data_IF_515617576925
#
_entry.id   IF_515617576925
#
_cell.length_a   1.000
_cell.length_b   1.000
_cell.length_c   1.000
_cell.angle_alpha   90.00
_cell.angle_beta   90.00
_cell.angle_gamma   90.00
#
_symmetry.space_group_name_H-M   'P 1'
#
loop_
_entity.id
_entity.type
_entity.pdbx_description
1 polymer ?
#
# COMPACT_ATOMS: atom_id res chain seq x y z
N UNK A 1 34.86 -51.66 -79.56
CA UNK A 1 33.71 -52.39 -78.77
C UNK A 1 34.16 -52.56 -77.59
N UNK A 2 33.18 -53.53 -76.85
CA UNK A 2 33.19 -53.48 -75.44
C UNK A 2 33.96 -54.94 -75.26
N UNK A 3 34.53 -54.35 -73.45
CA UNK A 3 34.11 -55.42 -72.48
C UNK A 3 35.09 -54.99 -71.58
N UNK A 4 34.76 -54.89 -70.47
CA UNK A 4 33.87 -55.67 -69.21
C UNK A 4 35.49 -56.69 -68.22
N UNK A 5 35.37 -55.52 -66.98
CA UNK A 5 35.62 -56.18 -65.86
C UNK A 5 36.57 -56.39 -65.32
N UNK A 6 36.15 -56.45 -63.88
CA UNK A 6 36.78 -56.90 -62.79
C UNK A 6 38.06 -55.88 -61.49
N UNK A 7 37.22 -55.11 -60.77
CA UNK A 7 37.44 -55.19 -59.51
C UNK A 7 39.21 -55.79 -58.69
N UNK A 8 39.73 -54.95 -57.78
CA UNK A 8 40.51 -55.75 -56.59
C UNK A 8 40.52 -54.10 -56.08
N UNK A 9 40.21 -54.20 -54.06
CA UNK A 9 39.83 -53.32 -53.49
C UNK A 9 41.53 -53.52 -52.12
N UNK A 10 41.56 -52.51 -51.96
CA UNK A 10 42.12 -52.47 -50.26
C UNK A 10 44.11 -51.94 -50.73
N UNK A 11 44.34 -50.84 -49.97
CA UNK A 11 44.13 -49.78 -48.89
C UNK A 11 45.03 -48.33 -48.90
N UNK A 12 44.69 -47.39 -48.35
CA UNK A 12 45.55 -46.48 -47.38
C UNK A 12 44.67 -45.88 -46.98
N UNK A 13 45.30 -45.18 -45.67
CA UNK A 13 44.57 -44.42 -44.22
C UNK A 13 44.07 -43.65 -44.29
N UNK A 14 42.73 -43.33 -43.71
CA UNK A 14 42.36 -41.68 -43.32
C UNK A 14 42.78 -40.85 -42.15
N UNK A 15 43.38 -39.73 -42.43
CA UNK A 15 43.84 -39.22 -41.22
C UNK A 15 42.26 -38.51 -40.68
N UNK A 16 41.90 -38.23 -39.51
CA UNK A 16 41.15 -37.99 -38.54
C UNK A 16 41.62 -36.69 -38.03
N UNK A 17 41.40 -35.29 -38.74
CA UNK A 17 41.53 -34.35 -38.38
C UNK A 17 40.97 -34.09 -37.15
N UNK A 18 41.17 -33.96 -36.17
CA UNK A 18 40.27 -33.45 -34.58
C UNK A 18 40.14 -31.97 -34.50
N UNK A 19 38.74 -31.66 -35.09
CA UNK A 19 38.58 -30.50 -34.76
C UNK A 19 38.17 -30.33 -33.72
N UNK A 20 39.07 -29.95 -32.48
CA UNK A 20 38.58 -29.73 -31.03
C UNK A 20 37.33 -28.81 -31.19
N UNK A 21 36.41 -28.78 -31.31
CA UNK A 21 35.57 -28.08 -30.66
C UNK A 21 35.49 -28.22 -29.53
N UNK A 22 35.90 -26.85 -28.82
CA UNK A 22 35.69 -26.72 -27.26
C UNK A 22 34.32 -26.62 -27.32
N UNK A 23 33.54 -27.38 -26.92
CA UNK A 23 31.90 -27.18 -26.58
C UNK A 23 32.01 -26.15 -25.33
N UNK A 24 31.69 -24.86 -25.69
CA UNK A 24 31.36 -23.94 -24.44
C UNK A 24 30.31 -24.39 -23.55
N UNK A 25 30.62 -25.15 -22.33
CA UNK A 25 30.07 -25.83 -21.57
C UNK A 25 28.98 -24.38 -21.45
N UNK A 26 27.57 -24.76 -21.93
CA UNK A 26 26.83 -23.36 -21.51
C UNK A 26 26.97 -22.88 -19.80
N UNK A 27 27.56 -22.01 -19.46
CA UNK A 27 27.36 -21.63 -18.14
C UNK A 27 25.95 -21.59 -18.09
N UNK A 28 25.37 -22.66 -17.19
CA UNK A 28 23.83 -22.86 -16.77
C UNK A 28 23.67 -21.88 -15.52
N UNK A 29 23.93 -20.28 -15.71
CA UNK A 29 23.11 -19.77 -14.85
C UNK A 29 21.95 -21.03 -13.71
N UNK A 30 22.51 -21.50 -13.06
CA UNK A 30 21.48 -22.08 -12.11
C UNK A 30 20.48 -20.92 -11.42
N UNK A 31 19.46 -20.27 -12.48
CA UNK A 31 18.12 -20.00 -11.94
C UNK A 31 18.06 -21.05 -11.06
N UNK A 32 18.14 -21.41 -10.16
CA UNK A 32 17.26 -21.85 -8.69
C UNK A 32 16.42 -21.53 -9.51
N UNK A 33 15.04 -22.55 -9.66
CA UNK A 33 13.88 -22.13 -9.99
C UNK A 33 12.98 -22.45 -8.44
N UNK A 34 13.69 -21.05 -7.23
CA UNK A 34 13.12 -21.07 -6.00
C UNK A 34 11.32 -21.16 -6.70
N UNK A 35 10.83 -22.03 -6.49
CA UNK A 35 9.21 -22.30 -6.66
C UNK A 35 9.13 -21.46 -4.86
N UNK A 36 8.02 -20.57 -4.98
CA UNK A 36 7.52 -19.75 -3.96
C UNK A 36 6.39 -20.98 -3.98
N UNK A 37 5.77 -21.28 -2.96
CA UNK A 37 4.79 -21.82 -2.40
C UNK A 37 3.27 -21.13 -2.63
N UNK A 38 3.55 -19.76 -2.40
CA UNK A 38 2.72 -18.76 -2.56
C UNK A 38 3.18 -16.97 -3.55
N UNK A 39 2.12 -16.92 -4.20
CA UNK A 39 2.39 -16.10 -5.26
C UNK A 39 2.38 -14.77 -4.67
N UNK A 40 3.84 -13.62 -4.85
CA UNK A 40 3.91 -12.52 -4.10
C UNK A 40 3.70 -11.09 -4.73
N UNK A 41 2.73 -10.13 -4.63
CA UNK A 41 1.92 -9.33 -5.01
C UNK A 41 2.90 -7.79 -4.86
N UNK A 42 3.15 -7.27 -5.94
CA UNK A 42 4.27 -6.36 -5.95
C UNK A 42 3.29 -5.20 -6.76
N UNK A 43 3.20 -4.08 -6.26
CA UNK A 43 2.87 -2.44 -6.75
C UNK A 43 3.73 -1.38 -7.17
N UNK A 44 4.06 -1.39 -8.06
CA UNK A 44 5.33 -0.39 -8.37
C UNK A 44 4.33 0.67 -8.84
N UNK A 45 5.09 1.69 -7.80
CA UNK A 45 4.44 3.26 -8.14
C UNK A 45 5.37 4.07 -9.28
N UNK A 46 5.47 4.38 -9.65
CA UNK A 46 6.36 5.50 -11.15
C UNK A 46 6.14 6.57 -10.50
N UNK A 47 6.77 7.59 -9.64
CA UNK A 47 6.32 8.61 -9.11
C UNK A 47 5.73 9.84 -10.05
N UNK A 48 4.67 10.63 -10.12
CA UNK A 48 4.26 11.77 -10.65
C UNK A 48 3.37 11.48 -11.63
N UNK A 49 3.50 11.74 -12.87
CA UNK A 49 2.61 11.84 -14.45
C UNK A 49 1.44 12.34 -14.75
N UNK A 50 1.02 12.55 -15.76
CA UNK A 50 0.23 13.48 -16.49
C UNK A 50 0.95 14.92 -16.25
N UNK A 51 -0.42 15.70 -15.64
CA UNK A 51 -0.05 17.06 -15.18
C UNK A 51 1.69 17.63 -14.36
N UNK A 52 1.48 16.37 -13.13
CA UNK A 52 2.94 16.49 -12.85
C UNK A 52 3.91 15.65 -13.05
N UNK A 53 4.97 16.57 -13.63
CA UNK A 53 6.19 16.48 -14.06
C UNK A 53 7.08 15.73 -13.46
N UNK A 54 7.25 16.44 -11.97
CA UNK A 54 7.85 16.54 -10.40
C UNK A 54 9.13 17.09 -11.18
N UNK A 55 10.35 17.02 -10.84
CA UNK A 55 11.53 17.90 -10.74
C UNK A 55 11.88 18.32 -12.59
N UNK A 56 12.24 18.86 -13.15
CA UNK A 56 12.66 19.30 -14.15
C UNK A 56 14.37 19.80 -14.24
N UNK A 57 15.23 19.40 -15.08
CA UNK A 57 16.13 20.36 -15.03
C UNK A 57 16.58 19.99 -16.66
N UNK A 58 17.71 20.86 -16.76
CA UNK A 58 18.59 20.80 -17.87
C UNK A 58 20.14 20.86 -17.69
N UNK A 59 20.78 19.63 -17.94
CA UNK A 59 22.43 19.43 -18.29
C UNK A 59 22.99 19.57 -19.29
N UNK A 60 23.49 20.29 -19.56
CA UNK A 60 24.48 20.23 -20.92
C UNK A 60 23.14 20.36 -22.46
N UNK A 61 22.37 20.91 -22.32
CA UNK A 61 21.24 20.52 -23.28
C UNK A 61 20.49 19.52 -23.16
N UNK A 62 20.84 18.80 -22.13
CA UNK A 62 19.83 17.37 -22.16
C UNK A 62 18.64 17.53 -21.29
N UNK A 63 17.62 17.35 -21.38
CA UNK A 63 16.68 17.98 -20.74
C UNK A 63 15.83 16.48 -19.83
N UNK A 64 15.78 16.32 -18.62
CA UNK A 64 15.51 15.48 -17.55
C UNK A 64 14.34 15.64 -16.61
N UNK A 65 13.42 14.83 -17.00
CA UNK A 65 11.93 14.85 -16.27
C UNK A 65 11.46 13.83 -15.25
N UNK A 66 11.45 14.08 -14.15
CA UNK A 66 11.17 13.43 -13.09
C UNK A 66 10.50 12.19 -13.65
N UNK A 67 9.11 12.73 -13.77
CA UNK A 67 7.92 11.87 -14.14
C UNK A 67 8.12 10.27 -15.14
N UNK A 68 9.02 10.94 -16.77
CA UNK A 68 9.31 9.90 -17.52
C UNK A 68 10.57 9.03 -17.08
N UNK A 69 11.56 9.49 -16.02
CA UNK A 69 12.62 8.82 -15.69
C UNK A 69 11.86 7.60 -14.68
N UNK A 70 10.85 8.22 -13.70
CA UNK A 70 9.92 6.79 -12.87
C UNK A 70 9.55 5.92 -13.36
N UNK A 71 8.68 6.51 -14.49
CA UNK A 71 8.13 5.11 -15.58
C UNK A 71 8.96 4.37 -16.21
N UNK A 72 10.10 4.60 -16.95
CA UNK A 72 10.95 4.12 -17.68
C UNK A 72 11.61 3.33 -16.57
N UNK A 73 12.30 3.57 -15.20
CA UNK A 73 12.72 3.14 -14.24
C UNK A 73 11.59 2.02 -13.77
N UNK A 74 10.58 2.37 -13.44
CA UNK A 74 9.33 1.18 -12.81
C UNK A 74 8.88 0.38 -14.42
N UNK A 75 9.13 0.58 -15.41
CA UNK A 75 8.50 -0.43 -17.10
C UNK A 75 9.92 -1.43 -16.75
N UNK A 76 10.91 -0.91 -16.54
CA UNK A 76 12.15 -1.81 -16.61
C UNK A 76 11.99 -2.73 -14.93
N UNK A 77 11.36 -2.19 -14.31
CA UNK A 77 11.41 -3.13 -13.00
C UNK A 77 10.46 -3.91 -13.10
N UNK A 78 9.35 -3.60 -13.90
CA UNK A 78 8.15 -4.76 -13.95
C UNK A 78 8.65 -5.73 -14.77
N UNK A 79 9.88 -5.25 -16.37
CA UNK A 79 10.27 -6.35 -17.11
C UNK A 79 11.26 -7.19 -16.53
N UNK A 80 11.75 -7.08 -16.10
CA UNK A 80 12.78 -7.88 -14.95
C UNK A 80 12.13 -8.94 -13.89
N UNK A 81 11.18 -8.28 -13.35
CA UNK A 81 10.26 -8.89 -12.13
C UNK A 81 9.17 -10.17 -12.82
N UNK A 82 8.73 -9.90 -14.10
CA UNK A 82 8.03 -10.79 -15.12
C UNK A 82 8.69 -11.97 -15.14
N UNK A 83 9.85 -11.95 -15.33
CA UNK A 83 11.01 -13.27 -15.35
C UNK A 83 10.76 -14.33 -14.21
N UNK A 84 9.95 -13.64 -13.09
CA UNK A 84 9.79 -14.23 -11.96
C UNK A 84 8.29 -14.86 -11.85
N UNK A 85 8.36 -16.31 -12.11
CA UNK A 85 7.06 -16.49 -11.71
C UNK A 85 6.40 -16.24 -11.14
N UNK A 86 6.71 -16.30 -9.78
CA UNK A 86 6.21 -16.11 -8.94
C UNK A 86 5.75 -14.67 -7.84
N UNK A 87 6.14 -13.84 -8.43
CA UNK A 87 5.91 -12.46 -8.11
C UNK A 87 5.25 -11.96 -9.54
N UNK A 88 3.85 -11.47 -8.67
CA UNK A 88 2.85 -10.80 -9.79
C UNK A 88 3.33 -9.43 -9.32
N UNK A 89 2.99 -8.60 -10.75
CA UNK A 89 3.40 -7.10 -10.25
C UNK A 89 2.22 -6.26 -11.81
N UNK A 90 1.95 -4.96 -10.90
CA UNK A 90 1.30 -4.32 -11.13
C UNK A 90 1.95 -2.80 -11.10
N UNK A 91 1.11 -1.83 -11.70
CA UNK A 91 1.61 -0.23 -11.71
C UNK A 91 0.74 -0.02 -11.38
N UNK A 92 0.68 1.76 -10.71
CA UNK A 92 -0.41 2.17 -10.13
C UNK A 92 -0.72 3.33 -11.58
N UNK A 93 -0.05 3.54 -12.41
CA UNK A 93 -0.53 3.76 -13.54
C UNK A 93 -0.57 3.31 -14.68
N UNK A 94 -1.50 3.09 -15.72
CA UNK A 94 -1.21 2.57 -17.01
C UNK A 94 -0.50 2.89 -17.79
N UNK A 95 0.01 3.84 -18.10
CA UNK A 95 0.79 4.79 -19.02
C UNK A 95 1.61 5.86 -18.29
N UNK A 96 2.81 6.88 -19.66
CA UNK A 96 2.96 7.50 -18.73
C UNK A 96 2.67 9.27 -18.45
N UNK A 97 1.63 9.22 -19.01
CA UNK A 97 1.07 10.22 -19.14
C UNK A 97 -0.21 10.32 -18.43
N UNK A 98 -0.67 9.70 -17.17
CA UNK A 98 -1.77 9.78 -16.20
C UNK A 98 -1.31 9.88 -15.25
N UNK A 99 -2.07 11.19 -14.61
CA UNK A 99 -1.90 11.36 -12.94
C UNK A 99 -2.67 10.26 -12.00
N UNK A 100 -2.12 9.78 -11.01
CA UNK A 100 -2.87 8.89 -9.82
C UNK A 100 -2.88 10.21 -8.56
N UNK A 101 -3.78 10.13 -7.96
CA UNK A 101 -3.49 11.31 -6.65
C UNK A 101 -2.78 10.13 -5.77
N UNK A 102 -2.08 10.95 -4.63
CA UNK A 102 -1.27 10.10 -3.53
C UNK A 102 -1.76 9.20 -2.76
N UNK A 103 -3.28 9.36 -2.50
CA UNK A 103 -3.94 8.73 -1.54
C UNK A 103 -4.23 7.17 -2.70
N UNK A 104 -4.83 7.98 -3.53
CA UNK A 104 -4.68 6.44 -4.87
C UNK A 104 -4.01 6.00 -4.93
N UNK A 105 -3.04 6.04 -5.53
CA UNK A 105 -1.60 4.80 -5.62
C UNK A 105 -1.50 3.98 -4.59
N UNK A 106 -1.39 4.31 -3.44
CA UNK A 106 -1.89 3.13 -1.92
C UNK A 106 -2.77 2.58 -1.96
N UNK A 107 -4.18 3.07 -2.39
CA UNK A 107 -5.50 2.24 -2.26
C UNK A 107 -5.63 1.38 -4.00
N UNK A 108 -4.68 1.63 -4.48
CA UNK A 108 -4.47 0.45 -5.62
C UNK A 108 -3.55 -0.31 -5.10
N UNK A 109 -2.55 0.09 -4.93
CA UNK A 109 -1.71 -1.24 -4.02
C UNK A 109 -2.70 -2.07 -3.08
N UNK A 110 -3.56 -1.05 -2.32
CA UNK A 110 -4.25 -2.14 -1.49
C UNK A 110 -5.26 -3.22 -2.23
N UNK A 111 -5.59 -2.76 -3.42
CA UNK A 111 -6.37 -3.36 -4.15
C UNK A 111 -6.39 -4.43 -4.74
N UNK A 112 -5.36 -4.62 -5.09
CA UNK A 112 -4.36 -5.79 -5.57
C UNK A 112 -3.48 -6.90 -4.45
N UNK A 113 -4.21 -6.56 -3.28
CA UNK A 113 -3.30 -7.31 -1.82
C UNK A 113 -2.44 -7.40 -2.05
N UNK A 114 -1.35 -5.56 -2.28
CA UNK A 114 0.26 -5.95 -2.70
C UNK A 114 1.15 -6.41 -0.87
N UNK A 115 1.56 -6.90 -1.43
CA UNK A 115 2.88 -7.73 -0.48
C UNK A 115 3.83 -6.43 -0.22
N UNK A 116 3.68 -5.60 -1.29
CA UNK A 116 5.01 -4.64 -1.12
C UNK A 116 4.49 -3.67 -2.17
N UNK A 117 4.44 -2.01 -1.83
CA UNK A 117 4.23 -1.42 -2.73
C UNK A 117 5.46 -0.45 -2.61
N UNK A 118 6.36 -0.41 -4.33
CA UNK A 118 8.02 0.38 -4.41
C UNK A 118 7.25 1.58 -5.05
N UNK A 119 7.66 2.61 -4.15
CA UNK A 119 7.51 4.24 -4.98
C UNK A 119 8.32 4.81 -5.86
N UNK A 120 9.09 4.80 -6.71
CA UNK A 120 10.08 5.25 -7.58
C UNK A 120 10.20 6.78 -7.79
N UNK A 121 11.31 7.43 -7.36
CA UNK A 121 11.38 9.04 -7.68
C UNK A 121 12.67 9.43 -7.91
N UNK A 122 13.33 10.26 -8.12
CA UNK A 122 14.27 11.04 -8.60
C UNK A 122 14.25 12.06 -7.64
N UNK A 123 15.31 12.66 -6.47
CA UNK A 123 15.24 13.68 -5.91
C UNK A 123 15.42 15.19 -6.70
N UNK A 124 15.33 16.05 -6.49
CA UNK A 124 15.61 17.49 -6.18
C UNK A 124 16.40 18.13 -5.44
N UNK A 125 17.29 18.98 -5.44
CA UNK A 125 17.23 20.06 -4.38
C UNK A 125 18.26 21.44 -4.86
N UNK A 126 18.13 22.56 -4.32
CA UNK A 126 18.26 23.85 -4.82
C UNK A 126 19.57 23.94 -4.30
N UNK A 127 20.73 22.93 -4.79
CA UNK A 127 22.05 23.12 -4.98
C UNK A 127 22.66 21.78 -5.55
N UNK A 128 23.85 21.68 -6.90
CA UNK A 128 23.75 20.29 -7.63
C UNK A 128 24.78 19.63 -6.91
N UNK A 129 25.11 20.07 -5.82
CA UNK A 129 26.24 18.79 -4.78
C UNK A 129 25.39 18.08 -4.03
N UNK A 130 23.84 17.96 -4.01
CA UNK A 130 23.53 16.76 -3.52
C UNK A 130 23.00 16.00 -4.31
N UNK A 131 23.83 14.70 -4.02
CA UNK A 131 23.82 13.32 -4.56
C UNK A 131 24.03 11.74 -3.66
N UNK A 132 23.43 11.41 -4.58
CA UNK A 132 22.57 9.81 -4.11
C UNK A 132 21.57 9.44 -3.67
N UNK A 133 21.73 8.14 -3.47
CA UNK A 133 20.25 7.17 -2.72
C UNK A 133 20.24 7.31 -1.72
N UNK A 134 18.63 7.58 -1.24
CA UNK A 134 17.85 7.20 -0.17
C UNK A 134 16.36 6.16 0.16
N UNK A 135 16.14 5.60 1.06
CA UNK A 135 14.74 5.21 1.00
C UNK A 135 13.97 5.74 1.91
N UNK A 136 12.53 5.95 2.00
CA UNK A 136 12.16 6.54 2.64
C UNK A 136 11.23 5.65 3.03
N UNK A 137 11.22 5.36 4.56
CA UNK A 137 10.25 4.25 5.32
C UNK A 137 9.81 4.94 5.94
N UNK A 138 9.05 4.50 7.13
CA UNK A 138 7.91 4.53 7.92
C UNK A 138 8.82 4.55 9.30
N UNK A 139 8.42 5.62 10.21
CA UNK A 139 9.26 6.08 11.44
C UNK A 139 8.99 4.72 12.32
N UNK A 140 7.95 4.42 12.22
CA UNK A 140 7.49 3.01 13.18
C UNK A 140 6.84 3.16 14.32
N UNK A 141 6.10 4.87 14.13
CA UNK A 141 5.31 5.28 15.26
C UNK A 141 3.71 4.81 14.96
N UNK A 142 3.76 4.25 14.44
CA UNK A 142 2.16 3.32 14.46
C UNK A 142 1.87 1.92 14.14
N UNK A 143 2.80 1.60 13.82
CA UNK A 143 2.96 -0.09 13.01
C UNK A 143 4.47 0.21 12.76
N UNK A 144 5.09 -0.80 14.14
CA UNK A 144 6.37 -0.28 14.11
C UNK A 144 6.92 -1.78 13.22
N UNK A 145 6.49 -2.86 12.94
CA UNK A 145 6.75 -3.77 12.28
C UNK A 145 6.78 -3.47 10.80
N UNK A 146 5.73 -2.81 10.28
CA UNK A 146 6.11 -2.31 8.83
C UNK A 146 7.82 -1.25 8.78
N UNK A 147 7.92 -0.73 9.67
CA UNK A 147 9.23 -0.06 9.77
C UNK A 147 10.34 -0.79 9.37
N UNK A 148 10.10 -1.96 10.14
CA UNK A 148 11.48 -2.97 10.13
C UNK A 148 11.56 -3.78 8.78
N UNK A 149 10.25 -3.84 8.56
CA UNK A 149 10.29 -4.78 7.20
C UNK A 149 10.30 -3.94 5.71
N UNK A 150 10.07 -2.68 6.14
CA UNK A 150 10.61 -1.52 5.05
C UNK A 150 12.10 -1.03 5.11
N UNK A 151 12.47 -1.05 6.20
CA UNK A 151 14.01 -1.24 6.25
C UNK A 151 15.00 -2.36 5.76
N UNK A 152 13.97 -3.49 6.11
CA UNK A 152 15.10 -4.76 5.44
C UNK A 152 14.94 -4.29 4.00
N UNK A 153 13.92 -4.12 2.97
CA UNK A 153 13.68 -3.92 1.93
C UNK A 153 14.70 -2.48 1.36
N UNK A 154 14.67 -1.26 2.15
CA UNK A 154 15.90 -0.43 1.73
C UNK A 154 16.73 -1.20 1.98
N UNK A 155 17.56 -1.91 2.98
CA UNK A 155 18.50 -1.59 2.82
C UNK A 155 19.56 -2.50 1.44
N UNK A 156 18.38 -3.92 0.61
CA UNK A 156 18.55 -4.21 -0.22
C UNK A 156 18.83 -3.29 -1.86
N UNK A 157 17.47 -2.72 -1.74
CA UNK A 157 17.79 -1.58 -2.49
C UNK A 157 18.87 -0.37 -2.56
N UNK A 158 19.48 -0.11 -0.89
CA UNK A 158 20.88 0.98 -1.09
C UNK A 158 22.11 0.08 -1.25
N UNK A 159 21.91 -1.52 -1.28
CA UNK A 159 23.35 -2.24 -1.77
C UNK A 159 23.20 -2.48 -3.40
N UNK A 160 21.72 -2.45 -3.87
CA UNK A 160 21.88 -2.78 -4.93
C UNK A 160 22.21 -1.33 -6.14
N UNK A 161 21.56 -0.52 -5.64
CA UNK A 161 22.07 0.88 -6.18
C UNK A 161 23.03 1.16 -6.31
N UNK A 162 24.57 0.70 -4.87
CA UNK A 162 25.51 0.84 -4.82
C UNK A 162 26.10 -0.11 -5.43
N UNK A 163 26.23 -1.12 -5.99
CA UNK A 163 26.80 -1.55 -6.75
C UNK A 163 26.60 -1.06 -8.47
N UNK A 164 26.02 0.21 -8.60
CA UNK A 164 25.94 0.71 -9.79
C UNK A 164 26.60 2.24 -9.34
N UNK A 165 27.63 2.14 -8.63
CA UNK A 165 28.41 3.46 -8.33
C UNK A 165 27.37 4.55 -7.33
N UNK A 166 25.98 4.33 -6.98
CA UNK A 166 25.40 5.04 -6.53
C UNK A 166 25.97 5.48 -4.80
N UNK A 167 26.32 6.17 -4.72
CA UNK A 167 26.82 7.27 -3.06
C UNK A 167 25.41 6.80 -1.78
N UNK A 168 25.41 6.50 -1.15
CA UNK A 168 24.22 6.90 -0.33
C UNK A 168 24.21 7.85 0.47
N UNK A 169 23.22 7.97 0.53
CA UNK A 169 22.75 9.63 1.82
C UNK A 169 22.35 8.73 3.22
N UNK A 170 22.70 9.63 4.42
CA UNK A 170 21.98 9.62 5.73
C UNK A 170 23.08 7.54 6.13
N UNK A 171 23.90 7.66 6.10
CA UNK A 171 24.82 6.89 6.57
C UNK A 171 25.26 6.17 7.46
N UNK A 172 24.67 6.51 8.81
CA UNK A 172 24.48 6.35 9.76
C UNK A 172 23.18 5.76 9.98
N UNK A 173 22.41 5.87 9.26
CA UNK A 173 20.77 5.52 8.86
C UNK A 173 20.95 3.72 8.18
N UNK A 174 21.85 3.86 7.14
CA UNK A 174 22.04 2.63 6.36
C UNK A 174 21.41 3.27 5.17
N UNK A 175 21.10 4.78 4.27
CA UNK A 175 20.41 4.69 3.24
C UNK A 175 19.14 5.31 3.80
N UNK A 176 18.63 5.29 4.71
CA UNK A 176 16.88 5.31 4.86
C UNK A 176 16.77 6.37 5.88
N UNK A 177 15.86 7.19 5.06
CA UNK A 177 14.84 8.82 5.21
C UNK A 177 13.97 8.58 5.98
N UNK A 178 13.59 9.21 6.86
CA UNK A 178 12.56 9.15 8.16
C UNK A 178 12.47 10.69 8.19
N UNK A 179 10.97 10.83 7.84
CA UNK A 179 10.40 12.67 8.19
C UNK A 179 8.83 11.93 8.59
N UNK A 180 8.60 12.99 9.88
CA UNK A 180 7.60 12.45 10.53
C UNK A 180 6.90 14.22 10.56
N UNK A 181 5.78 14.52 10.29
CA UNK A 181 5.18 15.93 9.69
C UNK A 181 5.21 16.34 11.24
N UNK A 182 4.87 18.17 10.61
CA UNK A 182 4.89 18.73 11.71
C UNK A 182 3.92 19.89 11.64
N UNK A 183 2.78 19.29 10.70
CA UNK A 183 1.68 20.18 10.68
C UNK A 183 0.59 19.63 11.83
N UNK A 184 1.19 18.87 12.66
CA UNK A 184 0.06 18.14 13.94
C UNK A 184 -0.75 16.78 13.41
N UNK A 185 -0.57 16.37 11.98
CA UNK A 185 -1.17 15.02 12.12
C UNK A 185 -0.92 13.86 12.78
N UNK A 186 -1.59 13.06 13.00
CA UNK A 186 -1.05 11.75 13.82
C UNK A 186 -1.53 10.44 13.02
N UNK A 187 -1.48 9.61 13.70
CA UNK A 187 -1.77 8.02 12.87
C UNK A 187 -3.29 8.26 14.38
N UNK A 188 -4.14 6.96 14.26
CA UNK A 188 -5.34 6.73 14.80
C UNK A 188 -4.51 6.30 16.56
N UNK A 189 -3.21 5.54 16.60
CA UNK A 189 -3.09 5.92 18.29
C UNK A 189 -2.55 7.32 18.87
N UNK A 190 -2.43 8.20 18.22
CA UNK A 190 -2.57 9.69 18.33
C UNK A 190 -0.44 9.63 18.32
N UNK A 191 0.08 8.89 17.64
CA UNK A 191 1.47 9.43 17.63
C UNK A 191 1.52 10.23 16.08
N UNK A 192 2.60 10.69 15.66
CA UNK A 192 3.05 11.99 15.25
C UNK A 192 3.19 10.88 13.56
N UNK A 193 2.58 11.61 12.56
CA UNK A 193 2.35 10.52 11.43
C UNK A 193 3.41 11.04 10.80
N UNK A 194 3.66 10.17 9.63
CA UNK A 194 4.59 10.18 8.87
C UNK A 194 4.43 11.66 7.93
N UNK A 195 5.20 12.14 7.18
CA UNK A 195 5.37 13.14 6.44
C UNK A 195 4.78 12.44 5.44
N UNK A 196 5.29 11.86 4.56
CA UNK A 196 5.00 11.56 3.34
C UNK A 196 4.25 10.58 2.51
N UNK A 197 3.00 11.34 2.03
CA UNK A 197 1.64 10.62 1.77
C UNK A 197 1.95 9.20 1.36
N UNK A 198 2.72 8.87 0.87
CA UNK A 198 2.34 7.01 0.47
C UNK A 198 3.15 6.62 1.37
N UNK A 199 4.15 6.50 2.26
CA UNK A 199 4.65 6.04 3.22
C UNK A 199 3.23 6.17 4.17
N UNK A 200 3.07 7.39 4.47
CA UNK A 200 2.17 7.53 5.66
C UNK A 200 0.91 7.16 5.48
N UNK A 201 0.36 6.95 4.40
CA UNK A 201 -1.02 5.86 3.71
C UNK A 201 -1.34 4.61 3.98
N UNK A 202 0.73 3.94 3.36
CA UNK A 202 0.55 2.32 3.98
C UNK A 202 0.58 1.99 4.74
N UNK A 203 1.61 2.75 5.71
CA UNK A 203 1.48 2.53 7.20
C UNK A 203 -0.24 2.72 7.71
N UNK A 204 -0.87 3.38 7.48
CA UNK A 204 -2.40 3.71 8.08
C UNK A 204 -2.99 2.13 7.23
N UNK A 205 -2.93 2.00 5.83
CA UNK A 205 -3.51 0.65 4.94
C UNK A 205 -3.01 -0.85 5.37
N UNK A 206 -1.79 -0.80 6.40
CA UNK A 206 -1.09 -2.14 6.67
C UNK A 206 -0.46 -2.76 5.80
N UNK A 207 0.16 -1.83 4.99
CA UNK A 207 0.61 -1.87 3.78
C UNK A 207 2.25 -1.91 3.55
N UNK A 208 3.48 -2.63 3.69
CA UNK A 208 4.87 -1.99 3.59
C UNK A 208 5.19 -1.59 2.45
N UNK A 209 5.18 0.22 2.48
CA UNK A 209 5.31 0.95 1.41
C UNK A 209 6.34 2.10 1.59
N UNK A 210 7.38 1.96 0.61
CA UNK A 210 8.34 2.79 0.64
C UNK A 210 8.18 3.56 -0.84
N UNK A 211 9.70 4.49 -0.72
CA UNK A 211 9.75 5.50 -2.06
C UNK A 211 11.39 5.76 -1.77
N UNK A 212 11.80 5.14 -3.45
CA UNK A 212 12.88 5.16 -3.64
C UNK A 212 13.57 6.49 -3.86
N UNK A 213 14.55 7.24 -3.30
CA UNK A 213 14.70 8.57 -4.44
C UNK A 213 16.14 7.95 -4.69
N UNK A 214 16.23 7.55 -5.84
CA UNK A 214 17.43 7.22 -6.75
C UNK A 214 18.63 7.77 -6.46
N UNK A 215 18.50 9.11 -6.79
CA UNK A 215 19.98 10.12 -7.00
C UNK A 215 19.07 11.25 -7.55
N UNK A 216 20.25 12.70 -7.56
CA UNK A 216 19.78 13.85 -7.66
C UNK A 216 19.67 14.44 -9.13
N UNK A 217 18.54 14.47 -9.50
CA UNK A 217 18.62 14.93 -11.33
C UNK A 217 18.66 16.10 -11.00
N UNK A 218 18.64 17.35 -10.28
CA UNK A 218 19.63 18.58 -10.13
C UNK A 218 21.14 18.53 -10.08
N UNK A 219 21.64 17.07 -9.32
CA UNK A 219 23.51 17.16 -9.66
C UNK A 219 23.46 16.67 -10.75
N UNK A 220 24.28 17.43 -11.80
CA UNK A 220 25.08 17.08 -13.06
C UNK A 220 25.65 15.64 -13.06
N UNK A 221 26.16 15.54 -11.98
CA UNK A 221 26.54 14.03 -11.47
C UNK A 221 25.96 13.17 -11.79
N UNK A 222 25.05 12.54 -11.10
CA UNK A 222 24.06 12.12 -11.12
C UNK A 222 23.13 11.74 -12.19
N UNK A 223 22.99 13.00 -12.92
CA UNK A 223 22.15 13.05 -14.16
C UNK A 223 22.75 12.53 -15.17
N UNK A 224 23.70 12.62 -15.41
CA UNK A 224 24.46 12.06 -16.28
C UNK A 224 25.54 10.81 -15.96
N UNK A 225 25.39 10.17 -15.32
CA UNK A 225 26.10 9.13 -14.76
C UNK A 225 24.90 8.18 -14.55
N UNK A 226 23.43 8.37 -14.41
CA UNK A 226 22.39 7.72 -14.27
C UNK A 226 21.13 7.52 -14.71
N UNK A 227 20.77 8.80 -14.98
CA UNK A 227 19.56 9.39 -15.61
C UNK A 227 19.80 9.70 -17.00
N UNK A 228 20.72 9.40 -18.35
CA UNK A 228 20.45 10.47 -19.56
C UNK A 228 20.49 9.67 -20.23
N UNK A 229 20.79 8.02 -20.38
CA UNK A 229 20.35 7.00 -21.28
C UNK A 229 19.21 5.86 -20.99
N UNK A 230 18.32 5.13 -22.15
CA UNK A 230 17.66 4.12 -21.53
C UNK A 230 18.19 2.57 -20.90
N UNK A 231 19.50 2.67 -21.41
CA UNK A 231 20.42 1.83 -20.59
C UNK A 231 20.87 1.64 -19.36
N UNK A 232 21.12 3.29 -18.77
CA UNK A 232 21.41 3.66 -17.32
C UNK A 232 19.97 3.32 -16.19
N UNK A 233 19.07 4.14 -16.84
CA UNK A 233 17.48 3.65 -16.19
C UNK A 233 17.10 2.17 -16.05
N UNK A 234 17.10 1.03 -17.36
CA UNK A 234 17.69 0.57 -17.28
C UNK A 234 17.97 -0.58 -15.84
N UNK A 235 19.23 -0.53 -15.88
CA UNK A 235 20.24 -0.79 -14.58
C UNK A 235 19.26 -0.36 -13.10
N UNK A 236 19.00 0.56 -13.39
CA UNK A 236 18.07 1.11 -12.13
C UNK A 236 17.20 0.22 -11.76
N UNK A 237 16.16 0.36 -12.98
CA UNK A 237 14.99 -0.58 -12.88
C UNK A 237 14.95 -1.97 -12.43
N UNK A 238 16.41 -3.08 -12.80
CA UNK A 238 16.88 -3.97 -12.19
C UNK A 238 17.51 -4.08 -11.06
N UNK A 239 18.21 -3.07 -10.36
CA UNK A 239 18.72 -3.26 -9.18
C UNK A 239 17.56 -2.75 -8.42
N UNK A 240 16.25 -2.43 -8.54
CA UNK A 240 15.19 -2.68 -7.82
C UNK A 240 14.18 -3.66 -7.80
N UNK A 241 14.44 -4.63 -9.02
CA UNK A 241 14.17 -5.99 -9.48
C UNK A 241 14.61 -6.47 -8.02
N UNK A 242 15.79 -6.72 -8.38
CA UNK A 242 17.19 -7.30 -7.61
C UNK A 242 16.48 -7.18 -6.44
N UNK A 243 16.53 -5.77 -5.75
CA UNK A 243 16.10 -5.71 -4.28
C UNK A 243 14.92 -6.80 -3.60
N UNK A 244 13.94 -6.30 -4.41
CA UNK A 244 12.51 -6.73 -4.59
C UNK A 244 12.95 -8.52 -4.32
N UNK A 245 13.66 -9.10 -5.18
CA UNK A 245 13.84 -10.46 -5.05
C UNK A 245 14.31 -11.00 -4.14
N UNK A 246 15.54 -10.36 -3.56
CA UNK A 246 16.39 -10.28 -2.41
C UNK A 246 15.39 -10.13 -1.28
N UNK A 247 14.54 -9.16 -1.28
CA UNK A 247 13.59 -9.03 0.42
C UNK A 247 12.44 -10.77 0.52
N UNK A 248 12.09 -10.89 -0.91
CA UNK A 248 11.19 -11.65 -0.93
C UNK A 248 11.73 -13.39 -0.53
N UNK A 249 12.99 -13.50 -0.91
CA UNK A 249 13.80 -14.55 -0.98
C UNK A 249 14.55 -14.78 0.53
N UNK A 250 14.47 -13.18 1.21
CA UNK A 250 14.86 -13.16 2.59
C UNK A 250 13.69 -13.90 3.55
N UNK A 251 12.44 -12.73 3.53
CA UNK A 251 11.30 -13.39 4.77
C UNK A 251 11.15 -14.64 3.88
N UNK A 252 11.06 -15.15 2.88
CA UNK A 252 10.73 -16.62 3.12
C UNK A 252 11.47 -17.48 3.59
N UNK A 253 12.98 -17.27 3.86
CA UNK A 253 13.96 -17.99 4.51
C UNK A 253 13.77 -17.54 6.07
N UNK A 254 13.09 -17.06 6.21
CA UNK A 254 12.37 -16.72 7.98
C UNK A 254 11.27 -17.24 8.13
N UNK A 255 10.39 -17.44 7.08
CA UNK A 255 9.00 -18.41 7.29
C UNK A 255 9.71 -19.89 7.17
N UNK A 256 10.50 -20.26 6.75
CA UNK A 256 10.86 -21.65 6.12
C UNK A 256 11.86 -22.26 7.30
N UNK A 257 12.47 -21.17 7.28
CA UNK A 257 13.48 -21.27 8.90
C UNK A 257 12.63 -21.42 10.24
N UNK A 258 11.93 -21.30 10.14
CA UNK A 258 10.40 -21.73 11.49
C UNK A 258 10.02 -23.17 11.10
N UNK A 259 9.77 -23.40 10.11
CA UNK A 259 8.78 -24.40 9.98
C UNK A 259 9.89 -26.23 10.05
N UNK A 260 11.52 -25.90 9.76
CA UNK A 260 12.32 -26.78 9.96
C UNK A 260 13.71 -26.29 11.08
N UNK A 261 13.40 -26.04 11.75
CA UNK A 261 13.81 -25.73 13.33
C UNK A 261 13.11 -26.42 14.27
N UNK A 262 12.83 -27.87 14.32
CA UNK A 262 12.24 -28.56 15.92
C UNK A 262 13.80 -28.59 16.52
N UNK A 263 14.37 -27.61 16.44
CA UNK A 263 15.84 -27.07 17.74
C UNK A 263 15.62 -26.15 18.16
N UNK A 264 14.82 -26.56 19.93
CA UNK A 264 15.23 -25.71 21.04
C UNK A 264 16.01 -24.45 20.80
N UNK A 265 15.61 -23.14 20.54
CA UNK A 265 15.78 -22.08 21.00
C UNK A 265 15.45 -20.56 20.38
N UNK A 266 14.37 -19.70 20.56
CA UNK A 266 14.07 -18.59 21.02
C UNK A 266 12.43 -18.12 20.45
N UNK A 267 11.72 -18.85 19.36
CA UNK A 267 10.71 -18.61 18.86
C UNK A 267 9.25 -19.01 19.85
N UNK A 268 9.33 -19.85 21.42
CA UNK A 268 8.45 -20.23 22.30
C UNK A 268 8.06 -18.93 22.75
N UNK A 269 8.58 -17.90 22.84
CA UNK A 269 8.47 -16.63 23.52
C UNK A 269 7.22 -15.72 23.14
N UNK A 270 6.82 -15.62 21.82
CA UNK A 270 5.28 -14.77 21.06
C UNK A 270 4.73 -15.72 20.88
N UNK A 271 2.98 -15.03 20.83
CA UNK A 271 2.36 -16.01 20.25
C UNK A 271 0.97 -16.03 21.57
N UNK A 272 -0.20 -16.37 20.47
CA UNK A 272 -1.21 -17.18 21.26
C UNK A 272 -0.69 -18.20 21.74
N UNK A 273 -1.19 -18.42 23.36
CA UNK A 273 -1.34 -19.90 24.00
C UNK A 273 -2.43 -20.31 24.75
N UNK A 274 -2.65 -21.39 25.07
CA UNK A 274 -3.89 -21.71 25.12
C UNK A 274 -3.96 -22.15 27.01
N UNK A 275 -4.31 -21.67 27.72
CA UNK A 275 -3.88 -22.19 28.97
C UNK A 275 -5.63 -22.38 29.74
N UNK A 276 -5.50 -23.47 29.44
CA UNK A 276 -7.64 -24.09 29.62
C UNK A 276 -8.34 -23.88 28.86
N UNK A 277 -9.05 -23.07 28.88
CA UNK A 277 -10.17 -22.71 28.16
C UNK A 277 -9.76 -21.37 27.58
N UNK A 278 -9.07 -21.17 27.81
CA UNK A 278 -8.73 -19.63 27.33
C UNK A 278 -7.31 -19.63 26.61
N UNK A 279 -7.46 -18.28 25.54
CA UNK A 279 -6.21 -17.77 24.90
C UNK A 279 -5.81 -16.86 26.02
N UNK A 280 -4.32 -16.70 25.59
CA UNK A 280 -3.05 -15.75 26.07
C UNK A 280 -2.18 -15.18 24.75
N UNK A 281 -1.66 -14.57 24.80
CA UNK A 281 -0.84 -14.12 24.52
C UNK A 281 0.68 -13.34 25.39
N UNK A 282 1.72 -14.04 24.21
CA UNK A 282 3.26 -13.14 24.59
C UNK A 282 3.71 -12.79 23.90
N UNK A 283 4.39 -11.82 24.02
CA UNK A 283 5.59 -10.86 23.81
C UNK A 283 7.04 -11.19 24.56
N UNK A 284 7.95 -11.72 24.01
CA UNK A 284 9.50 -12.10 24.47
C UNK A 284 9.01 -12.79 25.50
N UNK A 285 8.23 -13.64 25.51
CA UNK A 285 7.89 -14.76 27.03
C UNK A 285 7.20 -13.98 27.94
N UNK A 286 6.67 -12.84 28.14
CA UNK A 286 6.10 -12.19 28.37
C UNK A 286 4.72 -12.43 28.19
N UNK A 287 3.80 -12.59 29.34
CA UNK A 287 1.97 -12.67 29.18
C UNK A 287 1.43 -11.31 29.04
N UNK A 288 1.04 -10.73 28.23
CA UNK A 288 0.12 -9.37 27.93
C UNK A 288 -1.09 -9.73 28.88
N UNK A 289 -1.24 -8.36 29.04
CA UNK A 289 -2.63 -8.42 30.20
C UNK A 289 -3.02 -6.84 29.99
N UNK A 290 -4.18 -6.71 30.09
CA UNK A 290 -4.82 -5.21 30.57
C UNK A 290 -4.98 -4.54 29.17
N UNK A 291 -4.80 -4.80 28.06
CA UNK A 291 -4.30 -4.33 26.57
C UNK A 291 -4.90 -4.77 25.52
N UNK A 292 -4.83 -3.57 24.15
CA UNK A 292 -5.42 -3.95 23.32
C UNK A 292 -3.91 -4.32 22.28
N UNK A 293 -4.02 -5.54 21.66
CA UNK A 293 -2.79 -5.97 20.57
C UNK A 293 -3.18 -5.78 19.20
N UNK A 294 -2.39 -4.58 18.47
CA UNK A 294 -2.85 -5.06 16.77
C UNK A 294 -1.50 -6.08 17.04
N UNK A 295 -2.15 -7.08 15.72
CA UNK A 295 -1.15 -8.39 15.05
C UNK A 295 -1.36 -8.62 13.99
N UNK A 296 -0.31 -8.88 13.40
CA UNK A 296 -0.59 -8.74 12.00
C UNK A 296 -1.97 -9.35 10.90
N UNK A 297 -2.87 -10.04 11.70
CA UNK A 297 -4.32 -10.67 11.52
C UNK A 297 -5.13 -10.03 12.32
N UNK A 298 -4.70 -8.82 12.87
CA UNK A 298 -5.76 -8.51 13.49
C UNK A 298 -5.68 -7.38 14.80
N UNK A 299 -6.77 -6.86 15.16
CA UNK A 299 -6.36 -6.03 16.63
C UNK A 299 -7.76 -7.22 17.79
N UNK A 300 -6.58 -7.05 18.61
CA UNK A 300 -7.61 -7.91 19.81
C UNK A 300 -7.32 -7.04 21.01
N UNK A 301 -8.42 -7.78 21.69
CA UNK A 301 -7.96 -7.50 23.77
C UNK A 301 -7.92 -8.85 24.63
N UNK A 302 -6.48 -8.23 25.56
CA UNK A 302 -6.25 -9.45 26.52
C UNK A 302 -6.53 -8.49 27.85
N UNK A 303 -7.31 -9.44 28.56
CA UNK A 303 -8.48 -8.51 29.76
C UNK A 303 -7.06 -8.38 31.15
N UNK A 304 -7.58 -8.12 32.12
CA UNK A 304 -6.90 -8.14 33.35
C UNK A 304 -5.29 -9.50 33.56
N UNK A 305 -6.39 -10.31 33.45
CA UNK A 305 -5.80 -11.88 33.54
C UNK A 305 -5.09 -11.68 32.60
N UNK A 306 -4.67 -11.50 30.79
CA UNK A 306 -3.97 -11.74 30.03
C UNK A 306 -5.29 -12.62 29.27
N UNK A 307 -6.54 -12.89 29.69
CA UNK A 307 -7.10 -13.83 29.18
C UNK A 307 -7.43 -13.09 27.29
N UNK A 308 -7.80 -13.72 26.31
CA UNK A 308 -8.52 -13.08 25.01
C UNK A 308 -9.54 -12.78 25.37
N UNK A 309 -9.99 -11.57 25.18
CA UNK A 309 -11.67 -11.00 25.62
C UNK A 309 -12.43 -11.18 24.28
N UNK A 310 -13.34 -11.06 24.42
CA UNK A 310 -14.90 -11.15 23.57
C UNK A 310 -15.76 -10.25 23.72
N UNK A 311 -16.67 -10.02 22.39
CA UNK A 311 -17.96 -8.89 22.74
C UNK A 311 -17.41 -7.91 22.62
N UNK A 312 -18.25 -6.68 23.18
CA UNK A 312 -18.37 -5.07 23.35
C UNK A 312 -17.51 -4.77 24.57
N UNK A 313 -16.54 -3.71 24.18
CA UNK A 313 -15.24 -3.30 25.16
C UNK A 313 -15.10 -2.14 24.92
N UNK A 314 -15.32 -1.22 25.84
CA UNK A 314 -14.53 -0.20 26.06
C UNK A 314 -13.40 0.26 26.78
N UNK A 315 -12.20 0.65 25.69
CA UNK A 315 -10.82 0.17 26.42
C UNK A 315 -10.42 2.11 26.07
N UNK A 316 -9.88 2.52 27.25
CA UNK A 316 -9.28 3.59 26.95
C UNK A 316 -10.19 4.88 26.12
N UNK A 317 -11.95 4.58 26.20
CA UNK A 317 -12.36 5.73 26.07
C UNK A 317 -13.56 5.05 24.36
N UNK A 318 -12.09 4.32 23.94
CA UNK A 318 -12.82 3.70 22.37
C UNK A 318 -13.62 2.75 22.47
N UNK A 319 -14.54 2.17 22.00
CA UNK A 319 -15.72 1.12 21.87
C UNK A 319 -14.80 0.12 20.79
N UNK A 320 -14.96 -1.10 21.03
CA UNK A 320 -14.68 -2.37 19.98
C UNK A 320 -16.01 -3.40 20.37
N UNK A 321 -15.80 -4.37 19.26
CA UNK A 321 -16.63 -5.31 19.08
C UNK A 321 -15.96 -6.36 19.09
N UNK A 322 -14.83 -7.31 20.02
CA UNK A 322 -14.22 -8.80 19.66
C UNK A 322 -15.20 -9.82 19.30
N UNK A 323 -14.99 -10.14 18.04
CA UNK A 323 -15.96 -11.31 17.55
C UNK A 323 -15.26 -12.90 17.73
N UNK A 324 -16.49 -12.85 18.58
CA UNK A 324 -15.80 -14.76 18.90
C UNK A 324 -16.01 -15.62 17.84
N UNK A 325 -16.59 -15.30 17.13
CA UNK A 325 -16.90 -15.95 15.55
C UNK A 325 -15.87 -16.11 14.25
N UNK A 326 -14.76 -14.93 14.95
CA UNK A 326 -13.48 -14.78 13.70
C UNK A 326 -12.51 -14.39 14.81
N UNK A 327 -12.40 -15.57 16.16
CA UNK A 327 -11.28 -15.83 16.58
C UNK A 327 -11.13 -14.46 17.69
N UNK A 328 -11.63 -13.93 17.83
CA UNK A 328 -11.87 -12.70 19.33
C UNK A 328 -11.18 -11.40 18.08
N UNK A 329 -11.15 -11.54 16.85
CA UNK A 329 -10.66 -10.37 16.27
C UNK A 329 -11.68 -9.11 16.53
N UNK A 330 -11.18 -7.58 16.56
CA UNK A 330 -12.01 -6.42 16.50
C UNK A 330 -12.65 -6.04 14.99
N UNK A 331 -14.25 -5.84 15.01
CA UNK A 331 -14.90 -5.62 14.02
C UNK A 331 -14.26 -4.66 13.26
N UNK A 332 -13.97 -4.56 12.20
CA UNK A 332 -13.74 -3.55 11.32
C UNK A 332 -15.09 -3.07 10.51
N UNK A 333 -15.24 -1.74 9.75
CA UNK A 333 -16.15 -1.90 9.38
C UNK A 333 -18.07 -1.62 9.29
N UNK A 334 -18.52 -2.22 8.80
CA UNK A 334 -20.26 -2.21 8.83
C UNK A 334 -20.10 -3.49 9.66
N UNK A 335 -20.71 -3.62 10.71
CA UNK A 335 -21.26 -4.72 11.73
C UNK A 335 -23.15 -4.19 12.08
N UNK A 336 -23.92 -5.24 11.64
CA UNK A 336 -24.78 -5.43 12.24
C UNK A 336 -25.61 -6.52 13.04
N UNK A 337 -26.15 -5.77 14.72
CA UNK A 337 -26.25 -6.74 15.38
C UNK A 337 -27.81 -6.43 15.71
N UNK A 338 -28.49 -7.14 16.05
CA UNK A 338 -29.44 -7.01 17.10
C UNK A 338 -30.00 -5.55 17.65
N UNK A 339 -28.70 -5.23 18.42
CA UNK A 339 -28.92 -3.90 18.73
C UNK A 339 -29.01 -2.83 18.01
N UNK A 340 -28.37 -3.06 17.00
CA UNK A 340 -28.31 -1.75 15.58
C UNK A 340 -27.25 -2.05 14.64
N UNK A 341 -27.17 -1.13 13.73
CA UNK A 341 -26.21 -1.24 13.19
C UNK A 341 -25.01 -0.20 13.41
N UNK A 342 -23.54 -0.46 13.26
CA UNK A 342 -22.47 -0.41 14.18
C UNK A 342 -21.27 -0.21 12.66
N UNK A 343 -20.58 1.26 12.69
CA UNK A 343 -19.42 1.24 12.07
C UNK A 343 -17.94 1.47 12.54
N UNK A 344 -16.95 0.59 12.22
CA UNK A 344 -15.86 0.75 12.61
C UNK A 344 -14.82 0.94 11.67
N UNK A 345 -13.35 1.67 12.30
CA UNK A 345 -12.53 2.01 11.94
C UNK A 345 -11.56 0.62 11.25
N UNK A 346 -10.41 1.32 10.66
CA UNK A 346 -9.57 -0.18 10.39
C UNK A 346 -8.65 -0.82 12.00
N UNK A 347 -8.91 -0.36 13.25
CA UNK A 347 -8.49 -0.63 14.37
C UNK A 347 -9.58 -1.33 15.10
N UNK A 348 -10.87 -1.36 14.74
CA UNK A 348 -11.67 -1.64 15.33
C UNK A 348 -12.30 -0.81 16.15
N UNK A 349 -11.86 0.43 16.22
CA UNK A 349 -12.50 1.52 16.79
C UNK A 349 -14.08 1.72 16.07
N UNK A 350 -14.93 1.79 16.96
CA UNK A 350 -16.47 1.80 16.26
C UNK A 350 -16.71 3.96 16.36
N UNK A 351 -17.20 4.20 15.33
CA UNK A 351 -17.00 5.40 14.91
C UNK A 351 -18.25 5.87 15.84
N UNK A 352 -18.38 7.31 16.70
CA UNK A 352 -19.51 7.85 17.30
C UNK A 352 -19.72 9.06 16.98
N UNK A 353 -20.86 9.82 17.11
CA UNK A 353 -21.26 11.11 16.99
C UNK A 353 -20.67 11.66 15.50
N UNK A 354 -20.58 11.04 14.44
CA UNK A 354 -20.08 11.59 12.87
C UNK A 354 -20.66 10.84 11.59
N UNK A 355 -20.22 11.78 10.67
CA UNK A 355 -20.57 11.53 9.30
C UNK A 355 -19.76 11.11 8.89
N UNK A 356 -19.97 9.65 7.81
CA UNK A 356 -18.53 9.19 6.74
C UNK A 356 -19.11 9.03 5.78
N UNK A 357 -18.73 9.27 4.49
CA UNK A 357 -19.09 9.89 3.18
C UNK A 357 -17.81 8.31 2.72
N UNK A 358 -19.06 7.23 1.94
CA UNK A 358 -18.01 6.57 0.79
C UNK A 358 -17.32 6.80 -0.38
N UNK A 359 -17.27 6.29 -1.04
CA UNK A 359 -16.53 7.05 -2.20
C UNK A 359 -17.55 6.84 -3.58
N UNK A 360 -18.62 6.39 -3.39
CA UNK A 360 -19.67 6.39 -4.06
C UNK A 360 -20.47 7.92 -3.29
N UNK A 361 -19.84 8.59 -2.51
CA UNK A 361 -20.66 9.84 -2.06
C UNK A 361 -21.74 9.76 -1.48
N UNK A 362 -22.27 8.17 -0.80
CA UNK A 362 -22.96 7.87 0.11
C UNK A 362 -22.80 8.66 1.25
N UNK A 363 -23.68 8.82 2.25
CA UNK A 363 -23.32 9.59 3.61
C UNK A 363 -24.12 8.86 4.35
N UNK A 364 -23.56 8.69 5.83
CA UNK A 364 -24.08 7.98 6.85
C UNK A 364 -23.76 8.80 8.02
N UNK A 365 -24.83 8.98 8.89
CA UNK A 365 -24.53 9.27 9.98
C UNK A 365 -24.93 8.24 11.12
N UNK A 366 -23.25 8.89 12.29
CA UNK A 366 -23.19 7.98 13.10
C UNK A 366 -23.85 8.65 14.67
N UNK A 367 -25.27 8.14 15.32
CA UNK A 367 -25.13 8.64 16.47
C UNK A 367 -24.48 8.85 17.47
N UNK A 368 -24.82 9.29 18.56
CA UNK A 368 -23.75 9.86 19.86
C UNK A 368 -23.57 7.96 20.35
N UNK A 369 -24.54 7.22 20.40
CA UNK A 369 -24.64 6.23 20.34
C UNK A 369 -23.87 5.24 19.85
N UNK A 370 -23.39 5.50 18.99
CA UNK A 370 -22.30 5.30 17.48
C UNK A 370 -23.08 4.24 16.84
N UNK A 371 -24.60 4.45 16.81
CA UNK A 371 -25.52 3.40 15.96
C UNK A 371 -25.80 4.45 14.86
N UNK A 372 -25.87 3.85 13.45
CA UNK A 372 -26.12 4.45 12.37
C UNK A 372 -27.50 4.73 12.18
N UNK A 373 -27.76 6.03 12.26
CA UNK A 373 -29.14 7.20 11.92
C UNK A 373 -29.47 6.12 10.99
N UNK A 374 -31.13 6.38 11.04
CA UNK A 374 -32.25 6.02 10.25
C UNK A 374 -33.07 6.99 10.06
N UNK A 375 -34.16 7.34 9.42
CA UNK A 375 -35.14 8.39 8.93
C UNK A 375 -34.44 9.88 8.84
N UNK A 376 -35.74 10.45 10.14
CA UNK A 376 -35.34 11.98 10.18
C UNK A 376 -34.31 12.04 11.14
N UNK A 377 -32.96 12.17 10.71
CA UNK A 377 -31.78 12.49 11.72
C UNK A 377 -31.57 14.07 11.73
N UNK A 378 -31.08 14.98 12.98
CA UNK A 378 -30.17 16.02 12.94
C UNK A 378 -29.05 15.34 13.52
N UNK A 379 -28.01 17.00 12.95
CA UNK A 379 -27.04 16.25 12.89
C UNK A 379 -25.74 17.38 13.11
N UNK A 380 -25.05 18.02 14.07
CA UNK A 380 -24.50 19.34 13.89
C UNK A 380 -25.37 20.54 13.63
N UNK A 381 -26.31 20.63 14.04
CA UNK A 381 -27.43 21.97 13.77
C UNK A 381 -28.52 21.64 12.24
N UNK A 382 -27.73 20.69 11.71
CA UNK A 382 -28.58 19.81 9.99
C UNK A 382 -29.10 19.00 9.93
N UNK A 383 -30.48 19.02 9.30
CA UNK A 383 -31.62 17.61 9.68
C UNK A 383 -31.23 16.99 8.12
N UNK A 384 -31.32 15.86 7.94
CA UNK A 384 -31.00 15.38 7.34
C UNK A 384 -32.48 13.91 7.24
N UNK A 385 -32.67 13.60 6.13
CA UNK A 385 -33.35 11.92 5.88
C UNK A 385 -32.07 10.77 5.93
N UNK A 386 -32.12 9.90 6.82
CA UNK A 386 -31.88 8.50 6.18
C UNK A 386 -32.48 7.50 5.76
N UNK A 387 -32.22 7.10 4.20
CA UNK A 387 -33.37 6.24 3.55
C UNK A 387 -32.87 4.89 4.45
N UNK A 388 -34.08 3.86 3.66
CA UNK A 388 -34.13 2.63 4.05
C UNK A 388 -32.86 1.67 4.28
N UNK A 389 -31.61 1.77 3.05
CA UNK A 389 -30.60 1.70 2.86
C UNK A 389 -29.21 1.75 4.02
N UNK A 390 -29.95 3.04 4.53
CA UNK A 390 -29.19 3.33 5.50
C UNK A 390 -28.19 4.81 5.52
N UNK A 391 -28.36 5.49 4.18
CA UNK A 391 -27.55 6.47 3.82
C UNK A 391 -28.41 7.74 3.62
N UNK A 392 -27.89 9.22 3.78
CA UNK A 392 -28.75 10.54 3.72
C UNK A 392 -29.33 10.40 2.64
N UNK A 393 -30.27 10.86 2.17
CA UNK A 393 -31.26 10.95 0.76
C UNK A 393 -30.56 12.29 0.39
N UNK A 394 -30.47 12.35 -0.61
CA UNK A 394 -30.24 13.50 -1.38
C UNK A 394 -31.23 14.01 -2.46
N UNK A 395 -31.62 15.69 -3.17
CA UNK A 395 -32.21 16.03 -3.99
C UNK A 395 -33.87 16.12 -3.19
N UNK A 396 -34.82 15.84 -4.39
CA UNK A 396 -35.87 16.18 -3.80
C UNK A 396 -36.65 14.75 -3.21
N UNK A 397 -37.53 15.08 -2.20
CA UNK A 397 -38.15 13.87 -1.29
C UNK A 397 -39.34 13.93 -0.94
N UNK A 398 -40.31 13.08 -2.00
CA UNK A 398 -42.14 13.51 -0.88
C UNK A 398 -42.41 11.95 0.14
N UNK A 399 -43.07 13.14 0.78
CA UNK A 399 -43.07 12.15 2.19
C UNK A 399 -44.29 12.83 2.88
N UNK A 400 -45.38 11.90 3.04
CA UNK A 400 -46.94 12.60 3.79
C UNK A 400 -47.32 13.68 3.23
N UNK A 401 -47.38 13.48 1.82
CA UNK A 401 -47.52 14.56 0.68
C UNK A 401 -47.30 15.91 0.77
N UNK A 402 -45.85 15.79 1.38
CA UNK A 402 -45.07 17.07 1.71
C UNK A 402 -43.66 16.75 0.75
N UNK A 403 -43.31 18.11 0.32
CA UNK A 403 -41.98 18.11 -0.68
C UNK A 403 -41.34 18.27 0.07
N UNK A 404 -39.57 17.76 0.47
CA UNK A 404 -38.62 18.02 1.27
C UNK A 404 -37.90 18.30 -0.05
N UNK A 405 -36.23 19.16 0.00
CA UNK A 405 -35.37 18.82 -0.82
C UNK A 405 -34.06 19.08 0.02
N UNK A 406 -32.81 18.36 -0.32
CA UNK A 406 -31.71 18.08 0.31
C UNK A 406 -30.40 18.37 -0.32
N UNK A 407 -29.60 19.03 0.18
CA UNK A 407 -28.38 19.13 -0.53
C UNK A 407 -27.21 18.23 -1.24
N UNK A 408 -27.63 18.36 -3.13
CA UNK A 408 -26.62 16.91 -3.70
C UNK A 408 -25.81 16.65 -3.28
N UNK A 409 -24.78 17.37 -2.43
CA UNK A 409 -23.40 17.10 -2.03
C UNK A 409 -23.41 16.56 -0.49
N UNK A 410 -23.85 17.80 0.22
CA UNK A 410 -23.84 17.54 1.29
C UNK A 410 -24.85 16.75 2.11
N UNK A 411 -26.50 16.03 1.56
CA UNK A 411 -27.50 15.54 2.21
C UNK A 411 -28.10 16.54 3.25
N UNK A 412 -28.03 17.59 3.72
CA UNK A 412 -28.52 18.63 4.20
C UNK A 412 -30.03 19.24 4.05
N UNK A 413 -30.75 18.86 4.57
CA UNK A 413 -31.69 19.74 4.28
C UNK A 413 -32.67 20.93 4.30
N UNK A 414 -32.43 21.71 2.87
CA UNK A 414 -33.09 23.12 2.73
C UNK A 414 -34.13 23.54 4.04
N UNK A 415 -34.04 24.44 4.71
CA UNK A 415 -35.08 24.85 5.76
C UNK A 415 -34.68 26.17 5.68
N UNK A 416 -35.99 26.92 6.15
CA UNK A 416 -36.02 28.60 6.74
C UNK A 416 -35.22 29.57 5.41
N UNK A 417 -35.42 29.24 4.23
CA UNK A 417 -34.82 29.62 3.02
C UNK A 417 -35.36 29.59 1.38
N UNK A 418 -35.27 30.37 0.80
CA UNK A 418 -35.03 29.92 -0.61
C UNK A 418 -33.97 30.05 -1.16
N UNK A 419 -34.27 28.67 -2.27
CA UNK A 419 -32.93 27.95 -3.03
C UNK A 419 -33.28 28.00 -4.53
N UNK A 420 -32.48 28.36 -4.95
CA UNK A 420 -33.00 28.36 -6.71
C UNK A 420 -31.92 26.96 -7.17
N UNK A 421 -32.44 26.32 -8.10
CA UNK A 421 -32.48 24.93 -7.90
C UNK A 421 -32.60 24.61 -9.81
N UNK A 422 -32.00 23.82 -10.43
CA UNK A 422 -31.74 23.55 -11.78
C UNK A 422 -32.71 22.35 -11.86
N UNK A 423 -32.98 21.90 -13.10
CA UNK A 423 -33.35 22.87 -14.61
C UNK A 423 -33.96 24.40 -14.54
N UNK A 424 -33.32 24.76 -14.88
CA UNK A 424 -34.66 26.51 -15.27
C UNK A 424 -34.39 27.43 -13.90
N UNK A 425 -33.35 27.00 -13.19
CA UNK A 425 -33.13 28.17 -12.31
C UNK A 425 -34.13 28.92 -11.11
N UNK A 426 -35.31 27.26 -10.71
CA UNK A 426 -36.50 27.85 -10.15
C UNK A 426 -36.04 28.20 -8.73
N UNK A 427 -36.72 29.40 -8.25
CA UNK A 427 -36.62 29.57 -6.62
C UNK A 427 -37.74 28.56 -5.75
N UNK A 428 -37.24 27.83 -5.25
CA UNK A 428 -38.01 26.44 -4.38
C UNK A 428 -37.98 27.79 -2.05
N UNK A 429 -39.30 27.73 -2.19
CA UNK A 429 -38.97 28.60 -0.79
C UNK A 429 -39.61 27.16 -0.26
N UNK A 430 -38.38 26.94 1.34
CA UNK A 430 -38.79 26.37 2.20
C UNK A 430 -38.69 26.81 3.80
N UNK A 431 -40.23 26.39 3.98
CA UNK A 431 -40.26 26.68 5.95
C UNK A 431 -39.50 26.28 6.45
N UNK A 432 -39.69 26.59 7.98
CA UNK A 432 -39.15 26.59 8.98
C UNK A 432 -38.40 24.79 9.47
N UNK A 433 -39.22 24.03 9.03
CA UNK A 433 -39.63 22.61 9.00
C UNK A 433 -39.14 22.00 7.41
N UNK A 434 -38.61 22.71 6.70
CA UNK A 434 -37.86 22.12 5.35
C UNK A 434 -38.93 21.75 4.39
N UNK A 435 -40.46 22.17 4.44
CA UNK A 435 -41.67 22.02 3.63
C UNK A 435 -41.44 22.91 2.24
N UNK A 436 -41.37 22.07 1.51
CA UNK A 436 -41.40 23.15 0.01
C UNK A 436 -42.87 24.09 0.12
N UNK A 437 -43.55 24.78 0.13
CA UNK A 437 -44.35 26.07 0.02
C UNK A 437 -44.77 26.25 -1.67
N UNK A 438 -43.85 26.24 -2.20
CA UNK A 438 -44.10 26.08 -4.21
C UNK A 438 -44.19 25.19 -5.20
N UNK A 439 -43.99 24.17 -4.21
CA UNK A 439 -43.94 22.87 -5.35
C UNK A 439 -45.18 21.80 -5.04
N UNK A 440 -46.14 22.04 -5.97
CA UNK A 440 -47.29 21.21 -6.37
C UNK A 440 -46.74 19.63 -6.53
#
# INVERSE_FOLDING_TARGET
MKRMGKKKRWMAAVLCLAMLVTAAVPSTVNAATEKFTEKKVVVLDPGHGGYDSGAVEVHNGQQYIEAEINWKIARYTMQELQKYPNIEVHMTRNNQNQFVGLVDRVLIAKSYQADLLVSQHINSADTPYAKGASVLVSSGTYRPYLAETEKLFGRYVIDELGKLGISKRFSAQGGMEYRLSSDGSVYPNGARRDYYAIVAQSVQQDLPGVIIEHAFVSSPSDAYNFFRTNSQLKKLGQADARAIVRYFNRIRSQEQSKDTSDTVTSNQKNGWKKAGSNMRYYINGVRQKNRVLHLKDGTYYVDKNGNRAYGWKTINGNCYFFDKRNDGKASVGWLTRPSGVFCFNANGIRYENTQLISTSGKIYIIGSDGKRCSGWTNYRGERYYINNRGYAHTGWLRRGGKWYCFDKKKGAMYRNRTVKMDPGQINYKFDRRGVCTNRK
#
